data_IF_355785778574
#
_entry.id   IF_355785778574
#
_cell.length_a   1.000
_cell.length_b   1.000
_cell.length_c   1.000
_cell.angle_alpha   90.00
_cell.angle_beta   90.00
_cell.angle_gamma   90.00
#
_symmetry.space_group_name_H-M   'P 1'
#
loop_
_entity.id
_entity.type
_entity.pdbx_description
1 polymer ?
#
# COMPACT_ATOMS: atom_id res chain seq x y z
N UNK A 1 -67.02 -35.30 -29.88
CA UNK A 1 -66.29 -35.16 -30.20
C UNK A 1 -65.50 -34.97 -28.70
N UNK A 2 -64.66 -36.11 -28.18
CA UNK A 2 -64.20 -35.70 -26.56
C UNK A 2 -62.75 -35.12 -27.50
N UNK A 3 -61.92 -34.21 -26.71
CA UNK A 3 -60.47 -33.71 -26.85
C UNK A 3 -59.89 -34.47 -25.78
N UNK A 4 -59.33 -35.52 -25.71
CA UNK A 4 -58.25 -36.06 -24.51
C UNK A 4 -57.01 -34.86 -24.58
N UNK A 5 -57.06 -34.29 -23.73
CA UNK A 5 -55.97 -33.38 -22.95
C UNK A 5 -54.75 -34.42 -22.22
N UNK A 6 -53.84 -35.14 -22.61
CA UNK A 6 -52.87 -35.55 -22.30
C UNK A 6 -51.72 -34.26 -21.19
N UNK A 7 -51.73 -34.83 -20.14
CA UNK A 7 -50.57 -34.48 -19.12
C UNK A 7 -49.43 -34.63 -19.30
N UNK A 8 -48.80 -33.92 -19.79
CA UNK A 8 -47.19 -34.20 -19.66
C UNK A 8 -46.18 -33.47 -18.30
N UNK A 9 -46.45 -34.74 -17.14
CA UNK A 9 -45.89 -34.12 -16.01
C UNK A 9 -43.93 -34.09 -16.72
N UNK A 10 -43.39 -33.20 -16.66
CA UNK A 10 -41.93 -33.41 -16.70
C UNK A 10 -41.44 -33.56 -15.27
N UNK A 11 -41.06 -34.49 -14.78
CA UNK A 11 -40.23 -34.70 -13.75
C UNK A 11 -38.96 -34.09 -13.43
N UNK A 12 -38.93 -32.84 -13.18
CA UNK A 12 -38.07 -32.04 -12.67
C UNK A 12 -36.69 -32.76 -11.34
N UNK A 13 -36.18 -33.32 -12.10
CA UNK A 13 -35.17 -34.23 -11.08
C UNK A 13 -33.67 -32.55 -10.86
N UNK A 14 -34.38 -32.27 -9.55
CA UNK A 14 -33.09 -31.41 -9.10
C UNK A 14 -32.19 -32.33 -9.15
N UNK A 15 -31.01 -32.29 -9.48
CA UNK A 15 -29.58 -32.35 -9.18
C UNK A 15 -29.24 -31.15 -7.96
N UNK A 16 -29.65 -31.44 -6.84
CA UNK A 16 -28.83 -30.66 -6.23
C UNK A 16 -27.01 -31.08 -5.73
N UNK A 17 -26.26 -30.53 -6.77
CA UNK A 17 -24.98 -29.84 -6.74
C UNK A 17 -25.09 -30.21 -5.25
N UNK A 18 -24.24 -31.11 -4.38
CA UNK A 18 -23.74 -30.52 -2.60
C UNK A 18 -22.68 -30.12 -3.43
N UNK A 19 -22.72 -28.50 -3.18
CA UNK A 19 -21.48 -27.53 -2.93
C UNK A 19 -20.10 -27.94 -2.06
N UNK A 20 -19.23 -28.84 -3.03
CA UNK A 20 -18.13 -29.32 -1.96
C UNK A 20 -18.03 -28.44 -0.84
N UNK A 21 -17.55 -28.58 0.37
CA UNK A 21 -17.63 -27.26 1.19
C UNK A 21 -15.60 -26.51 1.28
N UNK A 22 -15.60 -25.62 1.42
CA UNK A 22 -14.38 -24.60 0.73
C UNK A 22 -13.55 -25.03 2.53
N UNK A 23 -12.48 -25.09 1.81
CA UNK A 23 -11.60 -25.32 3.69
C UNK A 23 -11.08 -24.08 4.05
N UNK A 24 -11.41 -23.15 3.84
CA UNK A 24 -11.50 -21.80 4.81
C UNK A 24 -12.59 -20.85 3.90
N UNK A 25 -12.51 -19.52 4.41
CA UNK A 25 -13.04 -18.32 3.89
C UNK A 25 -12.64 -17.59 2.43
N UNK A 26 -13.13 -17.81 1.33
CA UNK A 26 -12.66 -16.88 0.31
C UNK A 26 -11.65 -15.93 0.37
N UNK A 27 -10.60 -15.59 0.06
CA UNK A 27 -9.85 -14.90 0.43
C UNK A 27 -10.33 -13.02 -0.17
N UNK A 28 -10.21 -12.22 0.70
CA UNK A 28 -10.84 -10.88 0.18
C UNK A 28 -10.11 -10.05 -1.06
N UNK A 29 -9.32 -10.47 -1.55
CA UNK A 29 -8.69 -10.33 -3.25
C UNK A 29 -9.25 -10.89 -4.19
N UNK A 30 -10.28 -11.99 -3.83
CA UNK A 30 -11.00 -12.97 -5.07
C UNK A 30 -11.64 -11.62 -5.95
N UNK A 31 -11.37 -12.10 -7.25
CA UNK A 31 -12.80 -11.85 -8.03
C UNK A 31 -14.12 -12.39 -7.48
N UNK A 32 -15.25 -11.31 -7.72
CA UNK A 32 -16.27 -11.25 -7.13
C UNK A 32 -17.12 -12.89 -7.31
N UNK A 33 -17.28 -13.42 -6.82
CA UNK A 33 -18.07 -15.33 -6.79
C UNK A 33 -16.84 -15.96 -6.91
N UNK A 34 -15.65 -16.09 -7.03
CA UNK A 34 -14.59 -16.74 -6.68
C UNK A 34 -14.31 -17.31 -5.34
N UNK A 35 -14.54 -18.47 -5.06
CA UNK A 35 -14.03 -19.13 -4.05
C UNK A 35 -12.54 -19.41 -3.47
N UNK A 36 -11.66 -19.36 -4.14
CA UNK A 36 -10.55 -19.75 -3.97
C UNK A 36 -9.68 -18.79 -4.86
N UNK A 37 -8.69 -18.18 -4.24
CA UNK A 37 -7.76 -18.64 -3.00
C UNK A 37 -8.60 -18.65 -1.91
N UNK A 38 -8.46 -19.43 -0.78
CA UNK A 38 -9.27 -19.34 0.46
C UNK A 38 -8.12 -19.45 1.62
N UNK A 39 -8.69 -18.86 2.73
CA UNK A 39 -8.01 -18.93 3.79
C UNK A 39 -8.91 -19.60 5.21
N UNK A 40 -7.63 -20.53 5.96
CA UNK A 40 -8.27 -21.21 7.15
C UNK A 40 -8.01 -20.69 8.10
N UNK A 41 -8.75 -20.91 9.76
CA UNK A 41 -8.46 -20.41 10.47
C UNK A 41 -6.54 -20.45 10.89
N UNK A 42 -6.35 -21.32 10.47
CA UNK A 42 -4.48 -21.45 11.07
C UNK A 42 -3.85 -20.94 9.96
N UNK A 43 -4.39 -19.69 9.43
CA UNK A 43 -3.52 -19.01 8.02
C UNK A 43 -3.08 -20.17 6.94
N UNK A 44 -3.78 -20.98 7.05
CA UNK A 44 -3.09 -21.61 5.66
C UNK A 44 -4.35 -21.37 4.21
N UNK A 45 -3.59 -21.05 3.57
CA UNK A 45 -4.35 -20.45 2.23
C UNK A 45 -4.26 -22.23 0.91
N UNK A 46 -5.53 -22.22 0.69
CA UNK A 46 -5.34 -23.35 -0.45
C UNK A 46 -5.47 -22.33 -1.65
N UNK A 47 -5.50 -22.93 -2.55
CA UNK A 47 -5.25 -22.33 -4.13
C UNK A 47 -6.02 -23.81 -5.28
N UNK A 48 -6.92 -23.28 -6.22
CA UNK A 48 -7.54 -23.94 -7.16
C UNK A 48 -6.79 -23.36 -8.76
N UNK A 49 -6.67 -24.32 -10.00
CA UNK A 49 -6.44 -24.24 -10.47
C UNK A 49 -6.61 -24.78 -11.84
N UNK A 50 -8.15 -24.26 -13.11
CA UNK A 50 -8.01 -25.72 -13.64
C UNK A 50 -7.37 -25.19 -15.19
N UNK A 51 -6.46 -26.28 -15.09
CA UNK A 51 -5.25 -26.67 -15.99
C UNK A 51 -5.20 -27.96 -16.65
N UNK A 52 -6.21 -27.89 -17.27
CA UNK A 52 -6.34 -29.97 -17.64
C UNK A 52 -5.51 -30.35 -18.34
N UNK A 53 -4.77 -29.33 -18.99
CA UNK A 53 -3.48 -29.52 -20.17
C UNK A 53 -2.24 -29.65 -19.48
N UNK A 54 -1.95 -28.73 -18.36
CA UNK A 54 -0.97 -28.56 -18.06
C UNK A 54 -0.26 -30.43 -17.55
N UNK A 55 1.33 -29.90 -17.49
CA UNK A 55 1.93 -31.17 -16.98
C UNK A 55 2.77 -30.73 -15.37
N UNK A 56 3.05 -29.50 -14.80
CA UNK A 56 3.16 -28.80 -13.53
C UNK A 56 2.35 -27.76 -13.22
N UNK A 57 2.08 -27.65 -12.65
CA UNK A 57 1.31 -26.60 -11.65
C UNK A 57 2.17 -26.41 -10.02
N UNK A 58 2.27 -25.11 -10.01
CA UNK A 58 3.21 -24.16 -8.47
C UNK A 58 2.63 -23.22 -8.31
N UNK A 59 2.49 -22.62 -6.97
CA UNK A 59 1.90 -21.57 -6.59
C UNK A 59 3.35 -20.68 -5.46
N UNK A 60 3.71 -19.77 -6.61
CA UNK A 60 5.05 -18.96 -5.94
C UNK A 60 4.01 -17.80 -4.67
N UNK A 61 4.28 -18.32 -3.43
CA UNK A 61 3.79 -16.94 -2.17
C UNK A 61 4.59 -17.42 -1.34
N UNK A 62 5.35 -15.75 -0.73
CA UNK A 62 5.91 -15.81 0.37
C UNK A 62 7.27 -16.52 -0.18
N UNK A 63 7.94 -15.86 -1.28
CA UNK A 63 9.11 -16.46 -1.69
C UNK A 63 8.96 -18.28 -1.20
N UNK A 64 7.95 -18.85 -1.50
CA UNK A 64 8.12 -20.52 -1.04
C UNK A 64 7.16 -20.79 -2.38
N UNK A 65 7.65 -22.04 -3.15
CA UNK A 65 6.92 -22.84 -4.08
C UNK A 65 6.31 -23.82 -3.70
N UNK A 66 4.88 -24.23 -3.65
CA UNK A 66 3.91 -25.07 -3.95
C UNK A 66 3.41 -25.67 -5.15
N UNK A 67 4.16 -27.03 -4.66
CA UNK A 67 3.70 -27.60 -6.10
C UNK A 67 2.55 -28.25 -6.29
N UNK A 68 1.07 -28.09 -7.04
CA UNK A 68 0.13 -28.35 -6.94
C UNK A 68 -0.25 -29.85 -7.16
N UNK A 69 -1.57 -30.63 -6.82
CA UNK A 69 -1.69 -31.83 -7.05
C UNK A 69 -2.65 -31.90 -8.14
N UNK A 70 -2.94 -32.58 -9.20
CA UNK A 70 -3.98 -32.54 -10.34
C UNK A 70 -4.99 -33.52 -10.03
N UNK A 71 -5.94 -33.51 -10.03
CA UNK A 71 -7.25 -33.93 -9.88
C UNK A 71 -7.48 -34.73 -10.92
N UNK A 72 -8.93 -36.02 -10.85
CA UNK A 72 -9.52 -36.33 -12.08
C UNK A 72 -9.97 -35.13 -13.19
N UNK A 73 -10.71 -34.09 -12.77
CA UNK A 73 -11.28 -33.83 -13.38
C UNK A 73 -10.18 -32.12 -14.05
N UNK A 74 -9.02 -32.33 -13.74
CA UNK A 74 -8.06 -31.11 -14.55
C UNK A 74 -7.87 -29.94 -13.87
N UNK A 75 -8.52 -30.01 -12.58
CA UNK A 75 -8.27 -29.20 -11.87
C UNK A 75 -7.07 -29.53 -10.14
N UNK A 76 -5.89 -28.02 -10.51
CA UNK A 76 -4.83 -28.48 -9.67
C UNK A 76 -5.67 -27.66 -8.79
N UNK A 77 -4.37 -28.43 -6.95
CA UNK A 77 -4.81 -27.83 -5.87
C UNK A 77 -3.32 -28.18 -5.03
N UNK A 78 -3.63 -27.23 -4.12
CA UNK A 78 -2.32 -27.18 -3.03
C UNK A 78 -2.94 -26.27 -2.03
N UNK A 79 -2.42 -26.81 -0.31
CA UNK A 79 -3.10 -25.87 0.77
C UNK A 79 -1.08 -25.82 1.47
N UNK A 80 -1.09 -24.29 1.59
CA UNK A 80 0.16 -24.14 1.93
C UNK A 80 0.38 -24.47 3.55
N UNK A 81 1.24 -24.36 4.04
CA UNK A 81 1.81 -24.08 5.63
C UNK A 81 1.22 -22.71 5.96
N UNK A 82 1.25 -22.42 7.24
CA UNK A 82 0.16 -21.44 7.77
C UNK A 82 1.73 -20.03 6.75
N UNK A 83 0.77 -19.47 6.21
CA UNK A 83 1.42 -17.78 5.64
C UNK A 83 1.27 -16.80 7.05
N UNK A 84 2.25 -16.01 6.60
CA UNK A 84 2.48 -15.22 7.36
C UNK A 84 1.35 -13.59 7.14
N UNK A 85 0.84 -13.46 8.27
CA UNK A 85 -0.78 -12.20 8.21
C UNK A 85 0.00 -11.06 7.32
N UNK A 86 -1.08 -10.58 6.67
CA UNK A 86 -1.05 -9.68 5.98
C UNK A 86 -0.76 -9.71 4.61
N UNK A 87 -0.94 -8.62 3.90
CA UNK A 87 -1.09 -8.89 2.09
C UNK A 87 0.27 -9.32 1.80
N UNK A 88 0.46 -10.23 0.88
CA UNK A 88 1.32 -10.97 -0.02
C UNK A 88 1.03 -10.84 -1.30
N UNK A 89 2.17 -10.34 -1.94
CA UNK A 89 1.65 -11.05 -3.93
C UNK A 89 2.25 -12.43 -4.08
N UNK A 90 1.51 -13.05 -4.91
CA UNK A 90 1.75 -14.59 -5.56
C UNK A 90 1.40 -14.36 -6.83
N UNK A 91 2.23 -15.77 -7.60
CA UNK A 91 2.14 -15.96 -8.49
C UNK A 91 1.59 -17.43 -8.88
N UNK A 92 0.99 -18.24 -10.19
CA UNK A 92 1.12 -19.44 -10.80
C UNK A 92 2.06 -19.59 -11.54
N UNK A 93 2.93 -20.56 -11.68
CA UNK A 93 3.66 -21.75 -12.70
C UNK A 93 2.85 -22.38 -13.15
N UNK A 94 2.88 -22.06 -14.36
CA UNK A 94 2.01 -23.43 -15.25
C UNK A 94 2.92 -23.51 -16.42
N UNK A 95 3.50 -24.59 -16.57
CA UNK A 95 4.77 -25.57 -17.44
C UNK A 95 6.16 -24.65 -17.58
N UNK A 96 6.81 -23.88 -16.44
CA UNK A 96 7.84 -23.20 -16.38
C UNK A 96 7.03 -21.66 -16.59
N UNK A 97 5.88 -21.28 -17.20
CA UNK A 97 5.48 -20.06 -17.06
C UNK A 97 4.92 -19.21 -16.47
N UNK A 98 5.23 -18.10 -15.67
CA UNK A 98 4.65 -17.10 -14.31
C UNK A 98 3.57 -17.14 -15.18
N UNK A 99 1.99 -16.52 -14.80
CA UNK A 99 1.18 -16.26 -15.13
C UNK A 99 0.41 -15.90 -13.49
N UNK A 100 -0.49 -14.78 -13.57
CA UNK A 100 -1.26 -14.20 -12.71
C UNK A 100 -2.47 -15.69 -12.03
N UNK A 101 -3.35 -15.71 -11.00
CA UNK A 101 -4.48 -16.01 -10.91
C UNK A 101 -5.49 -15.80 -11.53
N UNK A 102 -6.52 -16.59 -12.33
CA UNK A 102 -7.65 -15.55 -13.12
C UNK A 102 -8.77 -15.49 -12.01
N UNK A 103 -8.89 -16.54 -10.69
CA UNK A 103 -9.24 -16.17 -9.28
C UNK A 103 -9.20 -15.10 -8.85
N UNK A 104 -8.12 -14.61 -8.77
CA UNK A 104 -7.90 -12.89 -7.85
C UNK A 104 -7.40 -11.71 -8.90
N UNK A 105 -7.91 -10.51 -8.15
CA UNK A 105 -7.78 -9.23 -8.84
C UNK A 105 -6.18 -9.14 -8.71
N UNK A 106 -5.54 -7.71 -9.52
CA UNK A 106 -4.49 -7.72 -9.95
C UNK A 106 -3.89 -6.69 -9.25
N UNK A 107 -2.64 -6.59 -8.83
CA UNK A 107 -1.84 -5.38 -7.80
C UNK A 107 -0.77 -5.04 -8.88
N UNK A 108 -0.07 -4.17 -8.59
CA UNK A 108 0.71 -3.96 -9.26
C UNK A 108 1.87 -3.79 -8.11
N UNK A 109 2.77 -4.61 -8.53
CA UNK A 109 4.45 -4.88 -7.16
C UNK A 109 5.51 -5.69 -8.06
N UNK A 110 6.68 -5.29 -6.95
CA UNK A 110 7.44 -5.81 -8.32
C UNK A 110 7.82 -5.68 -9.37
N UNK A 111 6.97 -4.38 -9.88
CA UNK A 111 7.12 -3.49 -11.41
C UNK A 111 6.87 -4.54 -12.33
N UNK A 112 5.40 -5.14 -11.88
CA UNK A 112 4.45 -5.67 -12.47
C UNK A 112 2.82 -5.93 -11.90
N UNK A 113 2.74 -6.35 -13.11
CA UNK A 113 0.87 -7.23 -12.40
C UNK A 113 1.07 -8.39 -11.95
N UNK A 114 0.68 -8.27 -10.57
CA UNK A 114 0.46 -9.92 -9.88
C UNK A 114 -0.31 -10.11 -8.82
N UNK A 115 -1.27 -11.67 -8.82
CA UNK A 115 -2.16 -11.59 -7.55
C UNK A 115 -1.44 -11.40 -6.57
N UNK A 116 -2.68 -11.15 -5.53
CA UNK A 116 -2.68 -10.81 -4.00
C UNK A 116 -3.43 -11.85 -2.84
N UNK A 117 -2.83 -11.68 -2.36
CA UNK A 117 -3.40 -12.69 -0.87
C UNK A 117 -3.70 -11.80 0.01
N UNK A 118 -4.85 -11.53 0.99
CA UNK A 118 -4.50 -11.22 2.48
C UNK A 118 -4.76 -12.22 3.65
N UNK A 119 -4.29 -12.59 4.02
CA UNK A 119 -4.25 -13.20 5.48
C UNK A 119 -4.54 -12.31 6.62
N UNK A 120 -5.62 -12.75 6.97
CA UNK A 120 -6.43 -11.31 7.71
C UNK A 120 -5.04 -11.36 9.32
N UNK A 121 -5.37 -10.83 9.89
CA UNK A 121 -5.08 -10.12 11.24
C UNK A 121 -6.38 -10.63 12.30
N UNK A 122 -6.01 -10.86 13.49
CA UNK A 122 -7.81 -10.69 14.14
C UNK A 122 -8.43 -9.98 13.93
N UNK A 123 -9.82 -9.72 14.22
CA UNK A 123 -10.49 -8.64 14.12
C UNK A 123 -10.42 -7.54 14.26
N UNK A 124 -10.05 -7.45 16.09
CA UNK A 124 -9.01 -6.21 16.91
C UNK A 124 -8.08 -5.91 16.10
N UNK A 125 -7.59 -6.47 15.80
CA UNK A 125 -6.05 -5.85 15.58
C UNK A 125 -6.26 -5.34 14.32
N UNK A 126 -7.34 -5.43 12.64
CA UNK A 126 -7.95 -5.38 11.70
C UNK A 126 -8.11 -4.30 11.44
N UNK A 127 -9.10 -3.87 13.09
CA UNK A 127 -10.21 -2.83 12.99
C UNK A 127 -9.65 -1.37 12.14
N UNK A 128 -8.63 -1.29 12.66
CA UNK A 128 -8.15 0.18 12.08
C UNK A 128 -8.05 0.61 10.19
N UNK A 129 -7.74 -0.94 9.77
CA UNK A 129 -8.18 -1.01 8.06
C UNK A 129 -9.05 -1.61 7.59
N UNK A 130 -10.14 -2.54 8.12
CA UNK A 130 -11.32 -2.72 8.00
C UNK A 130 -12.22 -1.88 7.86
N UNK A 131 -12.78 -2.26 6.53
CA UNK A 131 -14.18 -1.98 6.28
C UNK A 131 -15.03 -1.30 7.23
N UNK A 132 -15.62 0.12 7.58
CA UNK A 132 -16.85 -0.32 8.60
C UNK A 132 -18.16 0.79 8.13
N UNK A 133 -19.13 -0.82 7.86
CA UNK A 133 -20.06 0.27 6.93
C UNK A 133 -21.50 1.40 7.82
N UNK A 134 -20.58 1.39 9.12
CA UNK A 134 -21.57 2.33 10.36
C UNK A 134 -20.86 3.79 10.34
N UNK A 135 -19.89 4.23 9.98
CA UNK A 135 -19.07 5.38 9.38
C UNK A 135 -19.36 5.89 8.16
N UNK A 136 -18.91 7.50 8.26
CA UNK A 136 -19.29 7.97 6.85
C UNK A 136 -17.82 7.68 6.68
N UNK A 137 -18.00 7.57 4.87
CA UNK A 137 -16.55 6.83 3.77
C UNK A 137 -16.31 8.37 3.24
N UNK A 138 -14.86 8.50 2.87
CA UNK A 138 -13.97 9.23 2.33
C UNK A 138 -14.35 8.72 0.40
N UNK A 139 -13.70 9.76 -0.83
CA UNK A 139 -13.38 8.94 -1.71
C UNK A 139 -11.94 8.55 -2.16
N UNK A 140 -11.48 8.03 -3.14
CA UNK A 140 -10.13 8.05 -3.79
C UNK A 140 -10.47 7.95 -4.91
N UNK A 141 -9.87 9.31 -5.62
CA UNK A 141 -10.34 9.57 -7.02
C UNK A 141 -9.01 9.59 -7.75
N UNK A 142 -8.73 8.77 -8.92
CA UNK A 142 -8.15 8.86 -10.38
C UNK A 142 -8.07 10.44 -10.44
N UNK A 143 -6.61 10.99 -11.02
CA UNK A 143 -6.73 12.36 -11.33
C UNK A 143 -5.37 12.05 -12.39
N UNK A 144 -5.93 12.76 -13.93
CA UNK A 144 -5.19 12.71 -14.92
C UNK A 144 -4.32 13.98 -14.84
N UNK A 145 -3.51 14.48 -14.79
CA UNK A 145 -2.93 16.00 -15.63
C UNK A 145 -1.35 15.66 -16.37
N UNK A 146 -1.47 16.48 -17.07
CA UNK A 146 -0.08 16.72 -18.27
C UNK A 146 0.99 17.02 -17.73
N UNK A 147 2.44 16.87 -17.64
CA UNK A 147 3.34 16.95 -17.30
C UNK A 147 4.30 17.60 -18.10
N UNK A 148 4.54 18.60 -18.07
CA UNK A 148 5.80 19.16 -19.15
C UNK A 148 6.74 18.89 -18.48
N UNK A 149 7.68 18.38 -17.57
CA UNK A 149 9.06 17.73 -17.78
C UNK A 149 9.23 16.76 -17.97
N UNK A 150 7.74 15.46 -18.00
CA UNK A 150 7.55 14.57 -18.56
C UNK A 150 7.54 14.00 -20.00
N UNK A 151 6.55 15.51 -20.70
CA UNK A 151 5.89 15.40 -21.97
C UNK A 151 5.44 14.74 -21.94
N UNK A 152 4.22 14.13 -21.24
CA UNK A 152 3.15 12.98 -21.02
C UNK A 152 1.98 13.12 -20.15
N UNK A 153 1.13 12.87 -20.28
CA UNK A 153 -0.32 12.23 -19.21
C UNK A 153 0.45 11.15 -18.00
N UNK A 154 0.15 11.64 -16.82
CA UNK A 154 0.06 11.48 -15.70
C UNK A 154 -1.03 11.29 -14.86
N UNK A 155 -0.82 9.89 -13.70
CA UNK A 155 -1.77 9.91 -13.15
C UNK A 155 -1.57 9.62 -11.86
N UNK A 156 -1.99 10.39 -10.61
CA UNK A 156 -2.15 10.35 -9.45
C UNK A 156 -3.94 9.55 -9.02
N UNK A 157 -3.68 9.34 -7.76
CA UNK A 157 -5.01 9.05 -6.76
C UNK A 157 -5.20 10.25 -5.96
N UNK A 158 -5.92 10.50 -5.44
CA UNK A 158 -6.61 11.43 -4.62
C UNK A 158 -7.88 11.25 -3.40
N UNK A 159 -7.54 10.64 -1.65
CA UNK A 159 -8.52 10.79 -1.37
C UNK A 159 -9.13 11.85 -0.50
N UNK A 160 -10.17 12.15 -0.30
CA UNK A 160 -10.72 13.03 -0.11
C UNK A 160 -11.57 12.94 1.42
N UNK A 161 -11.85 13.34 2.24
CA UNK A 161 -12.62 13.14 3.54
C UNK A 161 -14.54 13.33 2.87
N UNK A 162 -14.82 11.88 3.74
CA UNK A 162 -16.56 12.14 4.11
C UNK A 162 -17.35 13.30 3.33
N UNK A 163 -17.04 14.62 3.97
CA UNK A 163 -17.50 15.46 4.22
C UNK A 163 -17.22 16.54 2.94
N UNK A 164 -16.00 15.75 2.30
CA UNK A 164 -15.39 17.15 1.14
C UNK A 164 -16.08 17.38 0.36
N UNK A 165 -17.57 17.22 -0.05
CA UNK A 165 -18.64 17.28 -1.44
C UNK A 165 -19.67 18.41 -0.85
N UNK A 166 -19.65 18.17 0.94
CA UNK A 166 -20.71 18.81 1.15
C UNK A 166 -20.18 19.98 2.08
N UNK A 167 -18.96 20.15 2.47
CA UNK A 167 -18.32 21.17 2.89
C UNK A 167 -17.71 22.69 2.14
N UNK A 168 -17.32 23.56 2.63
CA UNK A 168 -16.20 24.47 2.00
C UNK A 168 -15.43 24.28 2.44
N UNK A 169 -15.12 23.61 3.16
CA UNK A 169 -13.61 24.11 3.97
C UNK A 169 -12.80 23.47 3.33
N UNK A 170 -11.35 23.96 3.17
CA UNK A 170 -10.17 23.57 2.93
C UNK A 170 -9.49 22.70 3.83
N UNK A 171 -8.96 22.05 3.19
CA UNK A 171 -8.42 20.70 4.35
C UNK A 171 -6.43 20.84 3.88
N UNK A 172 -5.69 19.88 5.58
CA UNK A 172 -4.69 19.95 4.77
C UNK A 172 -4.33 18.76 4.11
N UNK A 173 -3.02 18.44 3.37
CA UNK A 173 -2.72 18.03 2.62
C UNK A 173 -1.48 16.76 3.28
N UNK A 174 -1.67 15.21 2.45
CA UNK A 174 -0.57 14.36 3.12
C UNK A 174 -0.60 13.45 1.50
N UNK A 175 1.03 14.29 0.93
CA UNK A 175 1.65 13.73 -0.36
C UNK A 175 2.26 12.33 0.02
N UNK A 176 1.77 11.55 -0.33
CA UNK A 176 2.19 10.08 0.33
C UNK A 176 2.44 9.01 -0.93
N UNK A 177 4.15 8.81 -0.12
CA UNK A 177 4.70 7.86 -1.76
C UNK A 177 4.76 6.33 -1.25
N UNK A 178 4.73 5.92 -2.18
CA UNK A 178 5.20 4.17 -2.74
C UNK A 178 6.34 3.95 -3.09
N UNK A 179 6.78 2.79 -2.42
CA UNK A 179 8.30 2.40 -2.59
C UNK A 179 8.96 2.15 -4.01
N UNK A 180 9.89 1.56 -4.42
CA UNK A 180 10.71 0.73 -5.48
C UNK A 180 9.90 -0.44 -5.96
N UNK A 181 9.48 -0.27 -7.15
CA UNK A 181 8.81 -1.36 -7.69
C UNK A 181 7.08 -1.46 -7.98
N UNK A 182 6.87 -0.30 -6.98
CA UNK A 182 5.33 0.28 -6.70
C UNK A 182 4.83 1.18 -7.44
N UNK A 183 3.41 1.76 -7.22
CA UNK A 183 3.24 2.70 -8.18
C UNK A 183 1.81 3.27 -7.56
N UNK A 184 1.43 4.73 -7.65
CA UNK A 184 0.14 5.19 -7.43
C UNK A 184 -0.54 4.17 -6.79
N UNK A 185 -0.93 3.14 -7.20
CA UNK A 185 -2.11 2.59 -6.56
C UNK A 185 -2.33 1.91 -5.48
N UNK A 186 -0.99 1.82 -4.86
CA UNK A 186 -0.19 0.68 -3.97
C UNK A 186 -0.91 1.14 -2.33
N UNK A 187 -0.71 2.43 -2.41
CA UNK A 187 -1.38 2.94 -1.16
C UNK A 187 -3.14 2.50 -0.73
N UNK A 188 -3.50 2.72 -2.61
CA UNK A 188 -5.17 2.82 -2.03
C UNK A 188 -5.63 1.28 -2.25
N UNK A 189 -4.95 0.13 -3.21
CA UNK A 189 -5.23 -0.79 -2.69
C UNK A 189 -4.78 -1.86 -2.18
N UNK A 190 -3.28 -2.36 -1.96
CA UNK A 190 -2.79 -2.57 -0.72
C UNK A 190 -2.42 -1.97 0.73
N UNK A 191 -2.68 -1.28 0.87
CA UNK A 191 -2.05 0.39 1.73
C UNK A 191 -3.46 0.55 2.53
N UNK A 192 -4.69 0.01 2.05
CA UNK A 192 -6.13 0.72 2.32
C UNK A 192 -6.07 1.93 3.16
N UNK A 193 -5.67 2.86 2.82
CA UNK A 193 -5.60 4.30 2.77
C UNK A 193 -6.82 4.75 3.42
N UNK A 194 -7.88 4.44 2.46
CA UNK A 194 -9.24 5.13 2.80
C UNK A 194 -9.98 4.31 3.97
N UNK A 195 -10.15 3.13 4.23
CA UNK A 195 -9.88 2.70 5.99
C UNK A 195 -9.47 3.47 6.91
N UNK A 196 -8.48 3.24 6.56
CA UNK A 196 -7.69 3.71 7.65
C UNK A 196 -8.22 5.16 8.33
N UNK A 197 -7.95 6.06 7.30
CA UNK A 197 -8.61 7.47 7.51
C UNK A 197 -9.90 7.32 7.77
N UNK A 198 -10.67 7.02 6.95
CA UNK A 198 -12.25 7.07 7.33
C UNK A 198 -12.53 6.45 8.97
N UNK A 199 -11.62 4.78 9.56
CA UNK A 199 -12.14 4.99 10.52
C UNK A 199 -11.30 5.67 11.67
N UNK A 200 -10.19 6.39 11.47
CA UNK A 200 -9.43 7.51 12.73
C UNK A 200 -10.05 8.80 12.15
N UNK A 201 -10.52 9.35 11.27
CA UNK A 201 -11.36 10.59 11.51
C UNK A 201 -12.87 10.29 12.24
N UNK A 202 -13.58 8.98 11.99
CA UNK A 202 -15.11 8.74 12.61
C UNK A 202 -14.48 8.72 14.13
N UNK A 203 -13.15 8.43 14.79
CA UNK A 203 -12.91 8.07 15.62
C UNK A 203 -12.71 9.67 16.68
N UNK A 204 -12.95 10.94 15.78
CA UNK A 204 -11.69 11.90 16.20
C UNK A 204 -10.60 11.86 16.17
N UNK A 205 -9.57 11.17 16.22
CA UNK A 205 -8.23 10.80 16.56
C UNK A 205 -6.89 11.38 15.35
N UNK A 206 -7.79 11.74 14.41
CA UNK A 206 -7.27 12.53 13.12
C UNK A 206 -8.04 13.46 12.51
N UNK A 207 -7.11 14.51 12.39
CA UNK A 207 -7.54 15.44 11.11
C UNK A 207 -8.39 15.39 9.76
N UNK A 208 -9.39 14.99 9.78
CA UNK A 208 -9.53 15.17 7.91
C UNK A 208 -8.51 15.96 7.24
N UNK A 209 -8.32 15.29 6.33
CA UNK A 209 -7.26 15.72 5.25
C UNK A 209 -7.16 15.05 3.74
N UNK A 210 -6.87 15.70 2.90
CA UNK A 210 -6.70 15.38 1.64
C UNK A 210 -5.47 14.46 1.37
N UNK A 211 -5.03 13.38 0.57
CA UNK A 211 -3.97 12.74 0.42
C UNK A 211 -4.03 12.25 -1.10
N UNK A 212 -2.49 12.76 -1.20
CA UNK A 212 -2.31 12.61 -3.08
C UNK A 212 -1.13 11.28 -2.63
N UNK A 213 -1.45 10.47 -4.02
CA UNK A 213 -0.46 9.21 -4.32
C UNK A 213 -0.36 9.40 -5.62
N UNK A 214 1.28 9.72 -5.72
CA UNK A 214 1.58 9.88 -7.37
C UNK A 214 2.64 8.55 -7.73
N UNK A 215 2.93 9.09 -8.97
CA UNK A 215 4.27 7.66 -9.01
C UNK A 215 5.46 8.17 -9.07
N UNK A 216 6.01 7.97 -8.10
CA UNK A 216 7.59 8.27 -7.55
C UNK A 216 8.76 8.02 -8.39
N UNK A 217 8.34 7.65 -9.65
CA UNK A 217 9.19 7.28 -10.90
C UNK A 217 10.67 6.19 -10.15
N UNK A 218 10.48 5.70 -9.18
CA UNK A 218 11.28 4.05 -8.96
C UNK A 218 10.49 3.03 -9.51
N UNK A 219 10.87 2.45 -10.36
CA UNK A 219 10.85 1.31 -10.92
C UNK A 219 11.67 0.26 -10.19
N UNK A 220 11.69 -1.35 -10.76
CA UNK A 220 12.33 -2.05 -9.74
C UNK A 220 13.54 -2.36 -10.52
N UNK A 221 14.50 -1.78 -10.25
CA UNK A 221 15.93 -2.34 -10.31
C UNK A 221 16.76 -1.04 -10.92
N UNK A 222 18.09 -0.86 -10.27
CA UNK A 222 18.88 0.60 -10.78
C UNK A 222 19.65 0.62 -12.14
N UNK A 223 19.16 1.58 -13.05
CA UNK A 223 19.77 1.39 -14.08
C UNK A 223 18.51 1.20 -15.34
N UNK A 224 17.01 0.52 -14.89
CA UNK A 224 16.43 0.92 -15.85
C UNK A 224 16.32 1.98 -16.72
N UNK A 225 16.75 2.99 -16.29
CA UNK A 225 16.70 4.60 -17.10
C UNK A 225 18.49 4.47 -17.53
N UNK A 226 18.68 4.12 -18.83
CA UNK A 226 20.17 4.89 -18.92
C UNK A 226 20.41 5.98 -18.61
N UNK A 227 21.83 5.69 -17.67
CA UNK A 227 22.56 6.68 -17.29
C UNK A 227 22.04 6.83 -15.57
N UNK A 228 21.07 6.40 -15.49
CA UNK A 228 20.55 6.22 -13.77
C UNK A 228 21.54 5.36 -12.98
N UNK A 229 22.20 5.94 -11.99
CA UNK A 229 22.65 6.07 -10.46
C UNK A 229 22.02 5.34 -9.53
N UNK A 230 22.58 4.73 -8.09
CA UNK A 230 21.91 5.12 -7.40
C UNK A 230 21.43 6.30 -6.69
N UNK A 231 22.39 6.82 -6.89
CA UNK A 231 22.06 8.58 -6.13
C UNK A 231 21.01 9.22 -7.03
N UNK A 232 20.86 8.96 -8.43
CA UNK A 232 20.03 9.53 -9.33
C UNK A 232 18.47 8.35 -9.41
N UNK A 233 18.29 7.62 -8.76
CA UNK A 233 17.44 6.68 -9.02
C UNK A 233 16.04 7.28 -8.27
N UNK A 234 15.17 7.61 -9.10
CA UNK A 234 13.90 8.09 -8.61
C UNK A 234 14.24 10.01 -8.31
N UNK A 235 15.30 10.39 -8.10
CA UNK A 235 15.23 12.05 -8.47
C UNK A 235 14.37 12.53 -9.16
N UNK A 236 14.16 12.20 -10.28
CA UNK A 236 13.51 12.38 -11.41
C UNK A 236 11.93 13.32 -10.98
N UNK A 237 11.41 12.48 -9.82
CA UNK A 237 10.26 12.95 -9.15
C UNK A 237 10.36 14.30 -8.33
N UNK A 238 11.26 14.25 -7.89
CA UNK A 238 11.89 15.40 -7.42
C UNK A 238 10.79 16.82 -7.97
N UNK A 239 11.50 17.24 -8.60
CA UNK A 239 10.65 18.26 -9.69
C UNK A 239 9.18 18.09 -9.93
N UNK A 240 9.03 17.21 -10.65
CA UNK A 240 7.28 16.85 -10.61
C UNK A 240 6.29 17.19 -9.34
N UNK A 241 6.82 16.40 -8.11
CA UNK A 241 6.14 16.43 -6.88
C UNK A 241 6.44 18.46 -6.80
N UNK A 242 7.18 18.76 -6.75
CA UNK A 242 7.60 20.91 -6.38
C UNK A 242 6.57 20.79 -6.84
N UNK A 243 7.05 21.24 -8.44
CA UNK A 243 6.61 22.26 -9.71
C UNK A 243 5.24 21.89 -10.04
N UNK A 244 4.80 20.78 -10.32
CA UNK A 244 3.75 19.92 -10.93
C UNK A 244 2.76 19.68 -10.34
N UNK A 245 2.79 18.39 -9.17
CA UNK A 245 1.89 17.80 -8.67
C UNK A 245 1.31 19.08 -7.88
N UNK A 246 2.35 19.67 -6.33
CA UNK A 246 1.76 20.49 -5.50
C UNK A 246 0.71 21.92 -5.82
N UNK A 247 1.21 22.32 -7.35
CA UNK A 247 0.25 22.98 -8.11
C UNK A 247 -1.14 23.00 -8.72
N UNK A 248 -1.05 21.52 -9.06
CA UNK A 248 -2.07 20.37 -9.40
C UNK A 248 -3.22 20.36 -8.63
N UNK A 249 -3.09 20.09 -7.44
CA UNK A 249 -3.64 19.48 -6.10
C UNK A 249 -4.05 20.81 -5.22
N UNK A 250 -3.41 21.98 -5.38
CA UNK A 250 -4.09 23.49 -4.84
C UNK A 250 -5.04 23.94 -5.86
N UNK A 251 -4.84 24.00 -7.53
CA UNK A 251 -5.70 24.46 -8.30
C UNK A 251 -6.82 23.22 -7.91
N UNK A 252 -6.83 22.31 -8.10
CA UNK A 252 -8.02 21.14 -8.43
C UNK A 252 -8.60 20.54 -7.11
N UNK A 253 -8.13 21.14 -5.74
CA UNK A 253 -8.84 20.15 -4.80
C UNK A 253 -8.93 21.85 -3.66
N UNK A 254 -9.89 21.62 -2.97
CA UNK A 254 -10.13 22.60 -1.44
C UNK A 254 -9.17 22.28 -0.72
N UNK A 255 -7.97 22.78 -1.10
CA UNK A 255 -6.55 22.54 0.05
C UNK A 255 -6.20 23.62 0.67
N UNK A 256 -5.33 23.52 1.50
CA UNK A 256 -4.47 24.63 2.54
C UNK A 256 -3.39 24.90 1.71
N UNK A 257 -2.55 25.84 1.46
CA UNK A 257 -1.50 26.24 0.92
C UNK A 257 -0.24 26.28 1.71
N UNK A 258 -0.19 26.73 3.12
CA UNK A 258 0.34 26.78 3.98
C UNK A 258 1.30 25.75 4.27
N UNK A 259 2.93 26.15 4.67
CA UNK A 259 3.52 24.58 4.87
C UNK A 259 2.84 23.92 6.24
N UNK A 260 2.46 24.88 7.25
CA UNK A 260 1.76 23.71 8.38
C UNK A 260 0.76 23.02 7.93
N UNK A 261 0.16 23.51 6.31
CA UNK A 261 -0.87 22.47 6.30
C UNK A 261 -0.47 21.60 5.59
N UNK A 262 0.97 21.06 5.24
CA UNK A 262 1.46 20.57 4.40
C UNK A 262 2.37 19.33 4.80
N UNK A 263 1.76 18.10 4.55
CA UNK A 263 2.97 17.02 4.72
C UNK A 263 2.97 15.96 3.88
N UNK A 264 4.44 15.29 3.90
CA UNK A 264 5.02 14.24 3.11
C UNK A 264 5.53 12.71 3.73
N UNK A 265 4.79 11.68 3.25
CA UNK A 265 5.38 10.48 3.72
C UNK A 265 5.36 9.94 2.58
N UNK A 266 6.34 8.53 2.74
CA UNK A 266 6.39 7.44 1.86
C UNK A 266 7.05 6.29 2.94
N UNK A 267 7.05 4.94 2.17
CA UNK A 267 7.28 3.67 2.47
C UNK A 267 8.54 3.26 1.25
N UNK A 268 9.31 2.36 2.12
CA UNK A 268 11.04 2.13 1.52
C UNK A 268 11.46 3.53 0.64
N UNK A 269 11.71 3.13 0.00
CA UNK A 269 12.17 3.91 -1.22
C UNK A 269 10.98 5.15 -1.44
N UNK A 270 10.40 5.61 -0.91
CA UNK A 270 9.41 6.37 -1.13
C UNK A 270 9.70 7.40 0.16
N UNK A 271 10.27 6.62 1.66
CA UNK A 271 10.58 6.97 2.45
C UNK A 271 11.78 8.07 2.40
N UNK A 272 12.91 7.29 1.95
CA UNK A 272 13.78 8.09 0.69
C UNK A 272 13.80 9.33 0.40
N UNK A 273 13.12 9.44 -0.87
CA UNK A 273 12.52 10.77 -1.42
C UNK A 273 11.82 11.52 -0.48
N UNK A 274 11.12 10.94 0.49
CA UNK A 274 10.77 11.77 1.27
C UNK A 274 11.46 13.04 2.55
N UNK A 275 12.32 11.94 2.27
CA UNK A 275 13.45 12.48 3.12
C UNK A 275 14.18 13.77 2.62
N UNK A 276 14.62 12.99 1.32
CA UNK A 276 15.36 14.02 0.32
C UNK A 276 14.47 15.59 0.32
N UNK A 277 13.20 14.99 -0.38
CA UNK A 277 12.49 16.30 -1.15
C UNK A 277 12.02 16.90 0.20
N UNK A 278 11.75 16.36 1.50
CA UNK A 278 10.93 17.47 2.44
C UNK A 278 12.02 17.91 3.47
N UNK A 279 12.95 17.25 3.91
CA UNK A 279 14.20 18.05 4.16
C UNK A 279 14.65 18.79 3.60
N UNK A 280 14.92 19.09 2.55
CA UNK A 280 15.79 20.18 1.00
C UNK A 280 14.34 21.12 1.18
N UNK A 281 13.34 21.18 1.72
CA UNK A 281 12.00 22.41 1.56
C UNK A 281 11.52 22.56 2.42
N UNK A 282 11.98 22.78 3.70
CA UNK A 282 10.94 23.19 4.81
C UNK A 282 10.50 24.05 5.14
N UNK A 283 10.53 25.16 4.35
CA UNK A 283 9.46 25.88 3.91
C UNK A 283 8.52 25.90 2.94
N UNK A 284 8.39 24.56 2.79
CA UNK A 284 7.26 24.09 1.87
C UNK A 284 5.99 22.73 2.79
N UNK A 285 7.16 21.92 3.82
CA UNK A 285 6.62 21.48 4.56
C UNK A 285 7.19 21.13 6.49
N UNK A 286 5.87 20.91 7.18
CA UNK A 286 6.21 21.15 8.48
C UNK A 286 6.08 19.26 9.13
N UNK A 287 5.32 18.70 8.47
CA UNK A 287 5.15 17.03 8.91
C UNK A 287 5.85 15.97 7.82
N UNK A 288 6.48 15.23 8.65
CA UNK A 288 7.50 14.42 7.73
C UNK A 288 7.51 13.22 8.08
N UNK A 289 7.51 11.71 7.37
CA UNK A 289 7.50 10.59 7.71
C UNK A 289 7.83 9.83 6.65
N UNK A 290 8.52 8.54 7.29
CA UNK A 290 8.99 7.49 6.90
C UNK A 290 8.87 6.16 7.27
N UNK A 291 8.29 5.31 6.72
CA UNK A 291 7.78 3.62 6.67
C UNK A 291 8.61 2.90 6.16
N UNK A 292 9.70 2.23 7.06
CA UNK A 292 10.71 1.03 6.26
C UNK A 292 11.70 1.96 5.74
N UNK A 293 11.64 3.48 5.70
CA UNK A 293 12.85 4.63 4.81
C UNK A 293 14.30 3.90 4.58
N UNK A 294 14.64 3.94 3.46
CA UNK A 294 15.25 3.68 3.04
C UNK A 294 16.77 4.37 3.50
N UNK A 295 17.49 4.44 4.64
CA UNK A 295 18.10 5.64 5.27
C UNK A 295 19.74 4.99 5.60
N UNK A 296 20.27 5.08 4.19
CA UNK A 296 21.89 5.01 4.05
C UNK A 296 22.59 5.81 5.33
N UNK A 297 23.35 5.08 6.17
CA UNK A 297 23.84 5.72 6.60
C UNK A 297 25.13 4.85 6.97
N UNK A 298 26.43 5.55 7.03
CA UNK A 298 27.92 4.73 7.57
C UNK A 298 28.34 5.13 8.74
N UNK A 299 28.58 4.38 9.24
CA UNK A 299 29.00 3.80 10.86
C UNK A 299 29.84 5.33 10.63
N UNK A 300 29.50 6.09 11.91
CA UNK A 300 30.18 7.08 12.70
C UNK A 300 29.87 8.55 11.62
N UNK A 301 28.84 8.47 11.09
CA UNK A 301 28.40 9.59 10.13
C UNK A 301 28.03 10.75 10.90
N UNK A 302 28.36 11.38 11.07
CA UNK A 302 27.97 13.18 11.66
C UNK A 302 26.74 13.38 11.26
N UNK A 303 25.56 13.37 12.22
CA UNK A 303 24.48 13.49 12.19
C UNK A 303 24.57 15.30 11.57
N UNK A 304 24.80 15.79 12.49
CA UNK A 304 24.74 17.47 11.32
C UNK A 304 25.21 17.87 10.32
N UNK A 305 25.64 16.94 9.43
CA UNK A 305 26.50 16.96 7.97
C UNK A 305 25.21 16.35 7.51
N UNK A 306 24.52 15.61 7.38
CA UNK A 306 23.65 14.51 6.62
C UNK A 306 22.27 15.57 6.34
N UNK A 307 21.98 15.44 4.65
CA UNK A 307 20.69 16.30 4.36
C UNK A 307 20.86 17.36 3.85
N UNK A 308 22.74 17.73 3.24
CA UNK A 308 23.20 19.41 3.27
C UNK A 308 22.89 19.60 4.64
N UNK A 309 23.29 19.14 5.57
CA UNK A 309 23.39 19.75 7.23
C UNK A 309 21.83 20.73 7.75
N UNK A 310 20.79 20.05 7.13
CA UNK A 310 19.29 20.83 7.80
C UNK A 310 19.44 20.39 9.48
N UNK A 311 20.57 19.38 9.91
CA UNK A 311 20.17 19.37 11.31
C UNK A 311 21.56 19.69 12.00
N UNK A 312 22.14 20.82 11.45
CA UNK A 312 23.20 21.92 12.14
C UNK A 312 22.58 22.19 13.63
N UNK A 313 21.90 22.65 13.13
CA UNK A 313 20.74 23.96 14.01
C UNK A 313 19.47 23.27 14.61
N UNK A 314 19.46 22.53 15.45
CA UNK A 314 18.25 21.88 16.33
C UNK A 314 17.08 22.45 16.86
N UNK A 315 17.26 23.98 17.15
CA UNK A 315 16.50 24.88 17.83
C UNK A 315 15.78 25.29 16.15
N UNK A 316 16.39 25.54 15.18
CA UNK A 316 16.33 25.89 14.09
C UNK A 316 14.70 24.92 13.48
N UNK A 317 15.79 23.58 13.26
CA UNK A 317 15.25 22.25 12.94
C UNK A 317 13.39 22.45 13.67
N UNK A 318 13.45 22.52 14.58
CA UNK A 318 12.65 21.69 15.89
C UNK A 318 11.35 23.03 15.71
N UNK A 319 11.99 23.98 15.64
CA UNK A 319 10.85 25.43 15.22
C UNK A 319 9.86 25.20 13.99
N UNK A 320 11.07 24.44 13.07
CA UNK A 320 10.13 24.49 11.81
C UNK A 320 9.44 23.11 11.59
N UNK A 321 9.64 21.91 11.51
CA UNK A 321 9.20 20.56 11.96
C UNK A 321 8.59 20.56 12.70
N UNK A 322 6.85 19.94 12.70
CA UNK A 322 5.98 19.97 13.53
C UNK A 322 6.05 17.97 14.24
N UNK A 323 6.07 17.66 13.14
CA UNK A 323 6.99 15.85 13.08
C UNK A 323 7.53 15.60 12.54
N UNK A 324 8.93 14.76 12.72
CA UNK A 324 9.69 13.98 12.42
C UNK A 324 9.39 12.67 12.63
N UNK A 325 9.02 11.64 11.78
CA UNK A 325 8.08 10.54 12.20
C UNK A 325 9.24 9.27 10.87
N UNK A 326 9.82 7.83 11.83
CA UNK A 326 10.15 6.98 11.72
C UNK A 326 9.55 5.95 11.69
N UNK A 327 8.78 4.99 11.22
CA UNK A 327 8.41 3.84 11.55
C UNK A 327 8.96 2.68 10.98
N UNK A 328 9.67 1.20 11.29
CA UNK A 328 9.74 0.13 10.85
C UNK A 328 9.03 -1.14 11.52
N UNK A 329 9.05 -2.22 10.69
CA UNK A 329 9.07 -3.86 11.36
C UNK A 329 9.80 -4.27 12.13
N UNK A 330 9.72 -4.82 13.51
CA UNK A 330 10.60 -5.42 14.26
C UNK A 330 11.13 -6.39 13.89
N UNK A 331 11.09 -7.01 12.58
CA UNK A 331 11.76 -8.13 11.39
C UNK A 331 12.54 -7.29 10.91
N UNK A 332 12.58 -6.37 10.71
CA UNK A 332 13.58 -5.29 9.89
C UNK A 332 15.03 -5.00 10.23
N UNK A 333 15.89 -4.48 9.76
CA UNK A 333 16.88 -4.56 10.24
C UNK A 333 17.66 -2.58 9.46
N UNK A 334 16.96 -2.05 9.23
CA UNK A 334 17.11 -0.50 8.18
C UNK A 334 17.83 0.39 8.74
N UNK A 335 17.74 0.42 10.50
CA UNK A 335 18.68 1.18 11.08
C UNK A 335 17.61 2.71 11.39
N UNK A 336 16.34 2.55 11.53
CA UNK A 336 15.36 3.84 11.73
C UNK A 336 15.74 4.09 13.22
N UNK A 337 15.88 3.14 13.71
CA UNK A 337 16.12 3.10 15.57
C UNK A 337 17.28 4.16 15.94
N UNK A 338 18.44 3.24 15.14
CA UNK A 338 19.57 4.22 16.04
C UNK A 338 19.97 5.46 14.94
N UNK A 339 19.20 5.64 13.55
CA UNK A 339 18.88 7.17 13.30
C UNK A 339 18.10 8.22 14.31
N UNK A 340 17.13 7.74 14.40
CA UNK A 340 16.85 8.43 15.45
C UNK A 340 17.05 8.30 17.03
N UNK A 341 17.86 7.81 17.67
CA UNK A 341 18.72 7.73 18.85
C UNK A 341 19.77 9.05 18.69
N UNK A 342 20.69 8.65 17.16
CA UNK A 342 21.53 9.29 16.38
C UNK A 342 21.35 11.49 16.15
N UNK A 343 19.99 11.07 15.77
CA UNK A 343 19.15 12.57 16.14
C UNK A 343 18.80 13.37 17.08
N UNK A 344 18.17 12.56 18.45
CA UNK A 344 17.98 12.83 19.33
C UNK A 344 19.06 13.12 20.33
N UNK A 345 20.10 12.54 19.79
CA UNK A 345 21.54 12.83 20.36
C UNK A 345 21.79 14.30 20.66
N UNK A 346 21.72 14.96 19.27
CA UNK A 346 21.81 16.00 19.05
C UNK A 346 20.76 17.20 18.72
N UNK A 347 19.87 16.89 19.62
CA UNK A 347 18.25 17.77 20.05
C UNK A 347 17.58 17.74 18.98
N UNK A 348 17.39 16.96 17.92
CA UNK A 348 16.27 16.67 17.03
C UNK A 348 15.31 15.78 18.03
N UNK A 349 13.86 16.98 17.74
CA UNK A 349 12.67 16.15 17.99
C UNK A 349 12.47 15.47 16.98
N UNK A 350 11.94 14.03 17.68
CA UNK A 350 11.43 12.81 16.38
C UNK A 350 10.78 11.74 17.18
N UNK A 351 10.08 10.88 16.40
CA UNK A 351 9.22 9.81 17.06
C UNK A 351 10.09 8.51 16.16
N UNK A 352 9.98 7.25 16.92
CA UNK A 352 10.44 6.46 16.39
C UNK A 352 9.17 5.13 16.66
N UNK A 353 8.83 4.48 15.51
CA UNK A 353 7.52 3.66 15.96
C UNK A 353 8.06 2.01 15.39
N UNK A 354 7.88 0.74 16.35
CA UNK A 354 8.09 -0.03 15.77
C UNK A 354 6.68 -1.42 15.48
N UNK A 355 6.87 -1.87 14.50
CA UNK A 355 5.47 -2.43 14.09
C UNK A 355 5.85 -3.81 14.20
N UNK A 356 5.34 -4.53 15.57
CA UNK A 356 5.84 -6.16 16.34
C UNK A 356 5.82 -6.70 15.69
N UNK A 357 6.27 -7.97 14.72
CA UNK A 357 6.55 -9.37 14.54
C UNK A 357 6.04 -9.10 13.11
N UNK A 358 6.52 -7.81 11.73
CA UNK A 358 5.96 -7.70 10.52
C UNK A 358 7.34 -7.17 9.87
N UNK A 359 8.08 -7.35 8.76
CA UNK A 359 9.04 -7.06 7.93
C UNK A 359 8.86 -5.93 7.10
N UNK A 360 9.28 -6.11 5.64
CA UNK A 360 9.42 -5.48 4.88
C UNK A 360 7.84 -5.49 3.99
N UNK A 361 7.17 -4.90 4.58
CA UNK A 361 5.78 -5.34 4.05
C UNK A 361 4.80 -4.46 4.58
N UNK A 362 3.54 -4.48 3.46
CA UNK A 362 2.12 -3.95 3.66
C UNK A 362 1.81 -3.93 4.97
N UNK A 363 1.62 -4.76 5.60
CA UNK A 363 1.00 -4.82 7.40
C UNK A 363 2.08 -3.69 8.17
N UNK A 364 2.99 -3.80 7.73
CA UNK A 364 4.13 -2.88 8.20
C UNK A 364 4.03 -1.14 8.19
N UNK A 365 3.48 -1.04 6.95
CA UNK A 365 3.50 0.57 6.52
C UNK A 365 2.03 1.06 6.46
N UNK A 366 1.01 -0.39 7.14
CA UNK A 366 -0.40 0.37 7.13
C UNK A 366 -0.36 0.59 8.63
N UNK A 367 0.53 -0.22 9.45
CA UNK A 367 0.48 0.10 11.12
C UNK A 367 1.24 1.44 11.41
N UNK A 368 2.30 2.10 10.56
CA UNK A 368 3.38 2.90 10.44
C UNK A 368 2.16 4.07 10.19
N UNK A 369 1.59 3.88 9.14
CA UNK A 369 0.80 4.93 8.63
C UNK A 369 -0.69 5.61 9.82
N UNK A 370 -1.26 4.07 10.45
CA UNK A 370 -2.19 4.24 11.33
C UNK A 370 -1.37 5.03 12.62
N UNK A 371 -0.17 4.88 13.11
CA UNK A 371 0.40 5.69 14.11
C UNK A 371 0.68 7.21 13.92
N UNK A 372 1.12 6.94 12.54
CA UNK A 372 1.15 8.58 11.79
C UNK A 372 0.49 9.64 11.71
N UNK A 373 -0.55 9.37 10.95
CA UNK A 373 -1.94 10.33 10.89
C UNK A 373 -2.22 11.03 11.75
N UNK A 374 -2.42 10.41 13.58
CA UNK A 374 -2.82 11.02 14.45
C UNK A 374 -2.11 12.57 15.29
N UNK A 375 -0.69 12.43 14.66
CA UNK A 375 0.17 13.37 14.87
C UNK A 375 -0.19 14.77 14.00
N UNK A 376 -0.51 14.44 12.73
CA UNK A 376 -0.53 15.75 11.42
C UNK A 376 -1.38 16.20 11.96
N UNK A 377 -1.55 17.65 11.36
CA UNK A 377 -2.67 19.18 11.26
C UNK A 377 -2.52 19.52 13.22
N UNK A 378 -2.21 19.48 14.21
CA UNK A 378 -2.48 19.73 15.66
C UNK A 378 -2.10 21.26 15.95
#
# INVERSE_FOLDING_TARGET
MKKLFTLFMATMTAITAMAQAIPGTPAQTNIPTKQYPCVDENGRATFQVNAPSASEVLVDVCNVKYPMTKNSDGVWEVTTDPLVVGFHYYALNVDGVRVNDPMSETFYGCSQQTSGIEIPESPEAAAYYTYNKDIPHGQVRECQYWSDLEGRVRRCFVYTPAEYETSSVSYPVLYLQHGMGEDERGWHQQGKIANILDNRIAQGNCVPMVVVMDYGNCGYGFGDVPGETFESFGTSFYPILLDEIIPFIEKSFRVRTDRESRAMAGLSWGGHQTFDVALGNLDKFAYIGTFSGAIFLMPGTDMKTIYNGVFADAEKFNSQVKVLFMGMGSEENFGADTFCQGLSSIGIRNTYFESPGTAHEWLTWRRCLDAFIPLLFK
#
